data_IF_082958349648
#
_entry.id   IF_082958349648
#
_cell.length_a   1.000
_cell.length_b   1.000
_cell.length_c   1.000
_cell.angle_alpha   90.00
_cell.angle_beta   90.00
_cell.angle_gamma   90.00
#
_symmetry.space_group_name_H-M   'P 1'
#
loop_
_entity.id
_entity.type
_entity.pdbx_description
1 polymer ?
#
# COMPACT_ATOMS: atom_id res chain seq x y z
N UNK A 1 2.64 6.99 7.50
CA UNK A 1 4.31 6.30 6.69
C UNK A 1 3.40 5.92 5.65
N UNK A 2 4.36 4.89 4.50
CA UNK A 2 3.94 4.18 3.80
C UNK A 2 3.41 2.65 4.16
N UNK A 3 2.43 2.39 3.58
CA UNK A 3 1.45 1.28 4.29
C UNK A 3 2.03 0.23 4.56
N UNK A 4 3.38 0.09 3.86
CA UNK A 4 3.97 -1.25 3.72
C UNK A 4 4.84 -1.50 5.30
N UNK A 5 4.99 -0.06 5.32
CA UNK A 5 6.15 0.00 6.49
C UNK A 5 5.35 -0.37 7.67
N UNK A 6 3.90 0.69 7.72
CA UNK A 6 3.07 0.41 8.66
C UNK A 6 2.38 -0.87 9.67
N UNK A 7 2.39 -1.84 8.03
CA UNK A 7 1.89 -3.15 8.07
C UNK A 7 2.75 -3.94 9.16
N UNK A 8 4.41 -3.62 8.55
CA UNK A 8 5.11 -4.39 8.64
C UNK A 8 5.45 -4.52 10.61
N UNK A 9 5.16 -3.23 10.96
CA UNK A 9 5.63 -2.39 12.05
C UNK A 9 4.55 -3.10 12.98
N UNK A 10 3.19 -3.31 12.62
CA UNK A 10 2.14 -4.02 13.29
C UNK A 10 1.15 -2.71 13.72
N UNK A 11 1.62 -1.89 12.90
CA UNK A 11 0.72 -0.51 12.77
C UNK A 11 -0.61 -0.27 12.06
N UNK A 12 -1.72 0.59 12.28
CA UNK A 12 -2.92 0.58 11.58
C UNK A 12 -3.22 1.15 10.28
N UNK A 13 -2.77 0.84 8.84
CA UNK A 13 -2.78 1.86 8.20
C UNK A 13 -3.98 2.70 7.59
N UNK A 14 -4.73 2.17 8.02
CA UNK A 14 -6.44 3.34 7.87
C UNK A 14 -6.71 4.65 8.93
N UNK A 15 -5.15 4.91 9.72
CA UNK A 15 -5.46 5.23 11.13
C UNK A 15 -4.04 6.67 11.04
N UNK A 16 -4.65 7.41 10.73
CA UNK A 16 -2.86 8.59 11.06
C UNK A 16 -2.26 8.56 12.41
N UNK A 17 -1.52 7.28 12.27
CA UNK A 17 -1.14 7.09 13.30
C UNK A 17 0.76 7.62 13.82
N UNK A 18 0.60 8.90 13.10
CA UNK A 18 2.92 9.38 12.93
C UNK A 18 2.65 10.10 14.29
N UNK A 19 1.96 10.01 15.16
CA UNK A 19 2.06 11.19 16.23
C UNK A 19 2.29 9.88 17.40
N UNK A 20 2.20 8.70 17.19
CA UNK A 20 1.89 7.29 18.52
C UNK A 20 3.47 7.34 18.72
N UNK A 21 3.88 6.34 19.81
CA UNK A 21 5.21 6.10 20.22
C UNK A 21 5.98 4.70 20.25
N UNK A 22 4.69 4.05 19.55
CA UNK A 22 4.83 2.34 19.81
C UNK A 22 6.16 1.93 19.22
N UNK A 23 6.77 2.50 17.95
CA UNK A 23 8.15 2.44 17.59
C UNK A 23 9.53 2.81 18.13
N UNK A 24 9.64 3.80 18.75
CA UNK A 24 10.92 4.70 19.17
C UNK A 24 11.90 3.48 19.78
N UNK A 25 11.44 2.80 20.97
CA UNK A 25 11.94 2.02 21.25
C UNK A 25 13.14 0.50 20.68
N UNK A 26 11.94 0.18 19.37
CA UNK A 26 12.59 -0.97 18.66
C UNK A 26 13.31 -0.24 17.47
N UNK A 27 13.05 0.99 16.86
CA UNK A 27 14.07 1.56 16.29
C UNK A 27 14.92 2.55 16.49
N UNK A 28 15.26 3.12 17.53
CA UNK A 28 16.20 3.95 18.01
C UNK A 28 16.75 3.42 19.52
N UNK A 29 16.17 2.37 19.88
CA UNK A 29 16.83 1.99 21.45
C UNK A 29 16.39 3.06 22.59
N UNK A 30 15.26 4.35 22.17
CA UNK A 30 15.44 5.36 22.98
C UNK A 30 14.21 5.62 22.90
N UNK A 31 13.09 5.90 24.37
CA UNK A 31 11.99 6.05 23.82
C UNK A 31 11.74 7.78 24.41
N UNK A 32 10.47 8.21 23.18
CA UNK A 32 10.37 9.31 23.02
C UNK A 32 10.22 10.12 21.74
N UNK A 33 10.40 9.08 20.76
CA UNK A 33 9.99 9.39 19.78
C UNK A 33 8.63 8.95 18.96
N UNK A 34 8.34 9.46 18.04
CA UNK A 34 7.11 9.49 17.95
C UNK A 34 7.18 8.39 16.50
N UNK A 35 6.39 7.63 16.06
CA UNK A 35 6.31 6.81 14.52
C UNK A 35 7.19 7.11 13.19
N UNK A 36 6.86 8.63 12.93
CA UNK A 36 6.69 9.18 12.06
C UNK A 36 8.33 9.71 11.99
N UNK A 37 9.14 10.07 13.21
CA UNK A 37 10.29 10.63 13.41
C UNK A 37 11.27 8.90 13.32
N UNK A 38 10.65 7.85 13.77
CA UNK A 38 11.56 6.66 13.75
C UNK A 38 11.15 6.23 12.10
N UNK A 39 10.52 6.45 11.43
CA UNK A 39 10.03 6.01 10.28
C UNK A 39 11.04 6.68 9.37
N UNK A 40 11.10 7.93 9.49
CA UNK A 40 11.81 9.37 8.90
C UNK A 40 14.09 8.85 9.18
N UNK A 41 14.10 8.41 10.21
CA UNK A 41 15.48 8.09 10.69
C UNK A 41 15.63 7.02 9.57
N UNK A 42 14.76 5.86 10.05
CA UNK A 42 15.29 4.49 9.14
C UNK A 42 15.25 4.76 7.42
N UNK A 43 14.47 5.56 7.24
CA UNK A 43 14.51 6.19 5.67
C UNK A 43 16.02 6.42 5.04
N UNK A 44 16.41 7.79 6.22
CA UNK A 44 17.29 8.32 6.42
C UNK A 44 18.43 7.32 6.03
N UNK A 45 18.92 6.33 6.83
CA UNK A 45 19.64 5.14 7.02
C UNK A 45 20.14 4.57 5.78
N UNK A 46 18.54 4.13 5.05
CA UNK A 46 18.31 3.01 4.01
C UNK A 46 18.87 4.27 2.64
N UNK A 47 18.35 5.02 2.71
CA UNK A 47 19.31 6.16 1.78
C UNK A 47 20.49 6.28 1.61
N UNK A 48 21.25 6.54 2.68
CA UNK A 48 22.53 6.78 2.62
C UNK A 48 23.48 5.62 2.71
N UNK A 49 22.90 5.06 4.07
CA UNK A 49 23.84 3.78 4.24
C UNK A 49 23.48 2.29 3.48
N UNK A 50 22.47 2.48 2.92
CA UNK A 50 21.72 0.94 2.52
C UNK A 50 21.25 0.17 3.54
N UNK A 51 21.30 0.51 5.07
CA UNK A 51 20.88 -0.11 5.74
C UNK A 51 19.30 -0.73 5.66
N UNK A 52 18.63 -1.56 5.88
CA UNK A 52 17.60 -2.48 6.08
C UNK A 52 16.44 -1.18 6.70
N UNK A 53 15.40 -1.10 5.75
CA UNK A 53 14.17 -0.02 6.39
C UNK A 53 13.38 -0.70 7.39
N UNK A 54 13.36 -1.88 7.29
CA UNK A 54 12.52 -2.56 8.11
C UNK A 54 13.37 -3.39 9.37
N UNK A 55 13.27 -2.71 11.13
CA UNK A 55 13.79 -3.76 12.10
C UNK A 55 12.71 -5.04 12.29
N UNK A 56 13.53 -6.11 12.61
CA UNK A 56 12.89 -7.19 13.20
C UNK A 56 11.94 -8.17 12.27
N UNK A 57 11.16 -8.94 12.67
CA UNK A 57 10.06 -10.06 12.08
C UNK A 57 8.77 -9.20 11.76
N UNK A 58 7.94 -9.34 10.11
CA UNK A 58 6.86 -8.48 10.33
C UNK A 58 6.04 -8.74 11.34
N UNK A 59 5.01 -8.44 11.58
CA UNK A 59 4.33 -8.24 12.59
C UNK A 59 3.10 -9.19 12.11
N UNK A 60 2.97 -10.01 12.59
CA UNK A 60 1.70 -10.70 12.65
C UNK A 60 -0.26 -10.01 13.49
N UNK A 61 -0.84 -10.01 11.97
CA UNK A 61 -2.02 -9.74 12.51
C UNK A 61 -3.04 -10.68 12.85
N UNK A 62 -4.22 -10.50 13.99
CA UNK A 62 -5.04 -11.42 14.14
C UNK A 62 -5.85 -12.00 13.39
N UNK A 63 -6.22 -11.23 12.26
CA UNK A 63 -6.82 -11.72 10.53
C UNK A 63 -5.89 -11.64 9.62
N UNK A 64 -5.61 -12.93 9.56
CA UNK A 64 -4.75 -13.55 8.00
C UNK A 64 -5.16 -13.52 7.04
N UNK A 65 -4.37 -12.77 5.92
CA UNK A 65 -5.53 -12.17 4.75
C UNK A 65 -4.22 -13.71 3.52
N UNK A 66 -4.61 -15.12 3.43
CA UNK A 66 -3.91 -15.87 2.38
C UNK A 66 -3.53 -15.43 0.79
N UNK A 67 -4.57 -14.23 0.32
CA UNK A 67 -4.30 -13.42 -0.33
C UNK A 67 -4.92 -12.59 -1.09
N UNK A 68 -4.09 -11.70 -1.69
CA UNK A 68 -4.70 -10.28 -2.33
C UNK A 68 -4.19 -10.23 -3.39
N UNK A 69 -5.06 -10.33 -4.78
CA UNK A 69 -5.20 -10.04 -6.09
C UNK A 69 -5.60 -9.13 -6.60
N UNK A 70 -4.74 -8.47 -8.32
CA UNK A 70 -5.75 -8.01 -9.50
C UNK A 70 -5.70 -8.71 -10.09
N UNK A 71 -6.52 -8.58 -10.98
CA UNK A 71 -6.40 -9.32 -12.00
C UNK A 71 -7.50 -8.50 -13.56
N UNK A 72 -6.82 -8.03 -14.70
CA UNK A 72 -5.32 -8.41 -15.31
C UNK A 72 -4.90 -7.33 -14.25
N UNK A 73 -3.34 -7.33 -13.89
CA UNK A 73 -2.21 -6.91 -12.85
C UNK A 73 -1.72 -5.86 -13.64
N UNK A 74 -2.20 -5.70 -14.61
CA UNK A 74 -1.68 -4.66 -15.36
C UNK A 74 -2.43 -4.23 -16.67
N UNK A 75 -2.52 -2.47 -16.90
CA UNK A 75 -2.92 -2.13 -17.95
C UNK A 75 -2.68 -1.23 -18.84
N UNK A 76 -2.86 -0.72 -20.17
CA UNK A 76 -2.03 0.42 -20.49
C UNK A 76 -3.20 1.51 -20.60
N UNK A 77 -1.99 2.75 -20.20
CA UNK A 77 -2.77 4.15 -20.19
C UNK A 77 -3.70 4.41 -21.20
N UNK A 78 -4.51 5.03 -20.84
CA UNK A 78 -6.02 5.38 -21.49
C UNK A 78 -7.21 4.33 -21.66
N UNK A 79 -6.46 2.63 -21.20
CA UNK A 79 -7.85 1.77 -21.54
C UNK A 79 -8.83 2.33 -20.33
N UNK A 80 -10.04 1.75 -20.25
CA UNK A 80 -11.08 1.37 -19.12
C UNK A 80 -11.37 -0.18 -18.96
N UNK A 81 -10.55 -1.01 -18.67
CA UNK A 81 -11.27 -2.34 -18.57
C UNK A 81 -11.44 -2.64 -17.13
N UNK A 82 -12.57 -3.04 -17.30
CA UNK A 82 -12.95 -4.04 -15.81
C UNK A 82 -11.61 -4.58 -15.05
N UNK A 83 -11.36 -4.25 -13.80
CA UNK A 83 -10.11 -4.94 -13.26
C UNK A 83 -11.21 -5.76 -12.18
N UNK A 84 -10.75 -6.73 -11.64
CA UNK A 84 -11.19 -7.46 -11.02
C UNK A 84 -10.10 -7.70 -9.56
N UNK A 85 -10.62 -7.35 -8.52
CA UNK A 85 -9.76 -7.74 -7.09
C UNK A 85 -10.26 -8.62 -6.37
N UNK A 86 -9.46 -9.08 -5.73
CA UNK A 86 -9.98 -10.80 -5.00
C UNK A 86 -9.02 -11.07 -3.90
N UNK A 87 -9.89 -11.38 -2.59
CA UNK A 87 -9.31 -11.08 -1.38
C UNK A 87 -9.66 -12.51 -0.43
N UNK A 88 -8.69 -13.22 -0.27
CA UNK A 88 -9.24 -14.76 0.38
C UNK A 88 -8.41 -14.96 1.54
N UNK A 89 -9.46 -15.02 2.59
CA UNK A 89 -8.72 -15.41 3.87
C UNK A 89 -9.02 -16.98 4.20
N UNK A 90 -8.28 -17.52 5.16
CA UNK A 90 -8.44 -18.81 6.17
C UNK A 90 -10.00 -19.36 6.23
N UNK A 91 -10.66 -20.50 5.63
CA UNK A 91 -11.92 -20.85 6.20
C UNK A 91 -12.11 -20.70 7.61
N UNK A 92 -11.23 -21.19 8.14
CA UNK A 92 -11.42 -20.69 9.82
C UNK A 92 -11.55 -19.90 10.39
N UNK A 93 -11.14 -18.74 9.63
CA UNK A 93 -11.72 -17.20 10.41
C UNK A 93 -13.05 -16.44 9.68
N UNK A 94 -13.91 -16.29 10.38
CA UNK A 94 -15.20 -14.99 10.26
C UNK A 94 -14.08 -14.00 9.77
N UNK A 95 -14.99 -13.11 8.62
CA UNK A 95 -14.79 -11.87 8.32
C UNK A 95 -16.34 -11.13 7.97
N UNK A 96 -16.47 -9.61 8.44
CA UNK A 96 -17.52 -8.97 8.67
C UNK A 96 -17.29 -8.19 7.73
N UNK A 97 -15.94 -7.52 7.18
CA UNK A 97 -16.07 -6.31 6.44
C UNK A 97 -14.69 -7.02 5.09
N UNK A 98 -14.71 -6.29 4.38
CA UNK A 98 -13.17 -6.17 3.67
C UNK A 98 -13.24 -4.55 2.73
N UNK A 99 -12.11 -4.02 3.02
CA UNK A 99 -12.12 -2.15 2.77
C UNK A 99 -11.14 -2.40 1.64
N UNK A 100 -11.16 -1.57 0.18
CA UNK A 100 -10.01 -1.26 -0.48
C UNK A 100 -9.52 0.15 -0.86
N UNK A 101 -8.26 0.89 -0.47
CA UNK A 101 -8.11 1.99 -0.53
C UNK A 101 -7.76 2.68 -2.43
N UNK A 102 -9.03 2.42 -2.86
CA UNK A 102 -9.58 2.50 -4.29
C UNK A 102 -8.69 3.94 -4.77
N UNK A 103 -9.05 5.12 -3.87
CA UNK A 103 -8.49 6.11 -3.79
C UNK A 103 -7.10 6.44 -4.49
N UNK A 104 -6.65 5.42 -4.06
CA UNK A 104 -4.99 5.65 -4.49
C UNK A 104 -5.21 5.66 -6.32
N UNK A 105 -6.07 4.76 -7.07
CA UNK A 105 -6.25 4.54 -8.49
C UNK A 105 -6.05 5.62 -9.15
N UNK A 106 -6.22 6.80 -8.50
CA UNK A 106 -6.48 8.38 -9.03
C UNK A 106 -4.55 9.34 -9.28
N UNK A 107 -4.00 8.65 -8.26
CA UNK A 107 -2.47 9.08 -8.34
C UNK A 107 -1.68 8.13 -7.66
N UNK A 108 -0.67 7.20 -8.37
CA UNK A 108 0.24 5.96 -7.79
C UNK A 108 1.54 6.92 -6.91
N UNK A 109 1.48 8.07 -6.79
CA UNK A 109 2.42 8.78 -5.59
C UNK A 109 1.82 9.55 -4.79
N UNK A 110 0.48 9.38 -4.21
CA UNK A 110 -0.28 9.51 -3.25
C UNK A 110 0.16 8.56 -1.60
N UNK A 111 0.56 8.94 -1.03
CA UNK A 111 0.97 8.83 0.30
C UNK A 111 0.96 9.45 1.16
N UNK A 112 0.48 9.28 2.46
CA UNK A 112 0.22 7.63 3.05
C UNK A 112 -0.98 7.60 2.04
N UNK A 113 -1.38 6.00 1.76
CA UNK A 113 -2.84 5.91 1.70
C UNK A 113 -3.76 6.74 1.83
N UNK A 114 -4.83 6.77 1.01
CA UNK A 114 -6.02 7.95 1.54
C UNK A 114 -6.56 7.00 2.16
N UNK A 115 -7.67 7.51 2.88
CA UNK A 115 -8.89 6.14 3.95
C UNK A 115 -9.17 5.63 2.91
N UNK A 116 -9.39 4.25 2.86
CA UNK A 116 -10.21 3.06 2.88
C UNK A 116 -11.59 3.32 2.75
N UNK A 117 -11.98 3.08 1.26
CA UNK A 117 -13.45 3.42 1.27
C UNK A 117 -13.93 1.96 1.62
N UNK A 118 -15.42 2.18 2.56
CA UNK A 118 -16.30 0.81 2.58
C UNK A 118 -16.86 0.52 1.16
N UNK A 119 -16.17 -1.06 0.82
CA UNK A 119 -16.23 -1.80 -0.61
C UNK A 119 -17.13 -2.73 -0.24
N UNK A 120 -18.41 -2.92 -0.92
CA UNK A 120 -19.13 -3.98 -0.78
C UNK A 120 -18.74 -5.03 -1.90
N UNK A 121 -18.08 -6.32 -0.93
CA UNK A 121 -17.52 -7.53 -1.83
C UNK A 121 -18.74 -8.38 -1.48
N UNK A 122 -18.92 -9.55 -2.75
CA UNK A 122 -19.38 -10.73 -2.81
C UNK A 122 -18.45 -11.23 -2.33
N UNK A 123 -19.35 -12.49 -1.03
CA UNK A 123 -18.32 -13.29 -0.54
C UNK A 123 -18.70 -14.47 -1.73
N UNK A 124 -17.86 -15.15 -1.97
CA UNK A 124 -17.71 -16.41 -2.46
C UNK A 124 -17.52 -17.42 -1.94
N UNK A 125 -18.03 -18.75 -1.61
CA UNK A 125 -18.16 -19.54 -0.59
C UNK A 125 -17.44 -20.47 0.02
N UNK A 126 -15.85 -19.45 -0.57
CA UNK A 126 -14.79 -20.08 0.04
C UNK A 126 -13.67 -18.75 0.72
N UNK A 127 -14.52 -17.92 1.55
CA UNK A 127 -14.29 -17.10 2.39
C UNK A 127 -13.41 -16.35 1.26
N UNK A 128 -13.58 -16.25 0.18
CA UNK A 128 -12.63 -15.04 -1.35
C UNK A 128 -13.55 -14.22 -1.69
N UNK A 129 -13.50 -13.04 -1.42
CA UNK A 129 -14.01 -11.64 -1.69
C UNK A 129 -13.68 -11.29 -2.95
N UNK A 130 -14.71 -10.84 -3.77
CA UNK A 130 -14.26 -10.24 -5.27
C UNK A 130 -15.16 -8.98 -5.37
N UNK A 131 -14.08 -7.98 -5.93
CA UNK A 131 -14.87 -6.82 -6.30
C UNK A 131 -14.44 -6.27 -8.11
N UNK A 132 -15.50 -5.71 -8.42
CA UNK A 132 -15.16 -5.59 -10.10
C UNK A 132 -15.02 -4.16 -9.97
N UNK A 133 -13.89 -3.34 -10.41
CA UNK A 133 -13.58 -2.09 -10.58
C UNK A 133 -13.76 -2.10 -12.34
N UNK A 134 -14.45 -0.82 -12.28
CA UNK A 134 -13.65 -0.06 -13.74
C UNK A 134 -13.12 0.80 -13.09
N UNK A 135 -12.17 1.11 -14.43
CA UNK A 135 -10.65 1.49 -14.19
C UNK A 135 -11.53 3.06 -15.12
N UNK A 136 -10.85 4.10 -14.60
CA UNK A 136 -10.96 5.41 -15.34
C UNK A 136 -9.93 6.08 -16.31
N UNK A 137 -10.26 6.58 -17.27
CA UNK A 137 -9.53 6.71 -18.60
C UNK A 137 -8.29 8.07 -18.32
N UNK A 138 -8.52 8.23 -16.74
CA UNK A 138 -7.03 9.50 -16.38
C UNK A 138 -5.80 8.91 -15.77
N UNK A 139 -6.03 7.48 -15.53
CA UNK A 139 -4.98 7.06 -15.04
C UNK A 139 -3.68 7.65 -14.80
N UNK A 140 -2.77 7.57 -14.42
CA UNK A 140 -1.31 8.05 -14.18
C UNK A 140 -0.46 6.67 -14.48
N UNK A 141 1.09 7.14 -15.27
CA UNK A 141 1.71 6.05 -15.28
C UNK A 141 2.18 5.67 -13.95
N UNK A 142 2.25 4.05 -13.60
CA UNK A 142 2.93 3.45 -12.63
C UNK A 142 2.22 2.38 -12.00
N UNK A 143 3.55 2.35 -10.86
CA UNK A 143 2.43 1.01 -10.22
C UNK A 143 1.79 1.69 -8.55
N UNK A 144 0.55 1.34 -8.66
CA UNK A 144 -0.38 1.65 -7.59
C UNK A 144 -0.39 0.17 -6.78
N UNK A 145 -0.18 1.06 -5.49
CA UNK A 145 -0.32 -0.17 -4.44
C UNK A 145 -1.78 0.16 -3.64
N UNK A 146 -2.83 -0.89 -3.68
CA UNK A 146 -4.14 -0.73 -3.26
C UNK A 146 -3.69 -1.73 -2.02
N UNK A 147 -4.14 -1.30 -0.75
CA UNK A 147 -4.38 -1.21 0.56
C UNK A 147 -5.78 -2.66 0.67
N UNK A 148 -5.78 -3.45 0.88
CA UNK A 148 -6.87 -4.93 1.30
C UNK A 148 -6.60 -4.56 2.78
N UNK A 149 -7.75 -4.04 3.41
CA UNK A 149 -7.98 -4.36 4.93
C UNK A 149 -9.19 -5.00 5.35
N UNK A 150 -9.00 -6.38 6.39
CA UNK A 150 -10.07 -7.49 6.22
C UNK A 150 -10.57 -7.22 7.68
N UNK A 151 -11.38 -7.07 8.20
CA UNK A 151 -11.81 -6.93 9.70
C UNK A 151 -13.32 -8.28 9.89
N UNK A 152 -12.36 -8.93 11.39
CA UNK A 152 -13.35 -10.01 11.72
C UNK A 152 -14.78 -9.68 12.68
N UNK A 153 -15.49 -10.50 12.95
CA UNK A 153 -16.30 -10.57 13.92
C UNK A 153 -15.91 -9.66 15.51
N UNK A 154 -14.76 -9.94 15.85
CA UNK A 154 -13.95 -9.30 16.97
C UNK A 154 -13.77 -7.67 16.96
N UNK A 155 -13.63 -7.35 15.42
CA UNK A 155 -13.08 -6.47 15.21
C UNK A 155 -11.72 -6.03 15.33
N UNK A 156 -10.94 -7.05 14.99
CA UNK A 156 -10.14 -7.28 14.81
C UNK A 156 -9.60 -7.52 13.32
N UNK A 157 -8.45 -6.91 12.56
CA UNK A 157 -7.96 -6.54 11.69
C UNK A 157 -6.99 -7.12 10.84
N UNK A 158 -6.96 -7.20 9.68
CA UNK A 158 -5.74 -7.65 8.93
C UNK A 158 -5.35 -6.78 7.68
N UNK A 159 -4.25 -6.92 7.18
CA UNK A 159 -3.90 -5.90 5.83
C UNK A 159 -3.04 -6.58 4.72
N UNK A 160 -3.11 -6.29 3.92
CA UNK A 160 -2.46 -6.93 2.42
C UNK A 160 -2.10 -5.70 1.46
N UNK A 161 -1.10 -5.87 0.38
CA UNK A 161 -0.83 -4.95 -0.67
C UNK A 161 -1.32 -5.54 -1.32
N UNK A 162 -1.88 -5.09 -2.99
CA UNK A 162 -2.11 -5.16 -4.27
C UNK A 162 -1.04 -4.02 -5.08
N UNK A 163 -0.55 -5.09 -5.81
CA UNK A 163 -0.09 -3.80 -6.55
C UNK A 163 -0.62 -4.15 -8.02
N UNK A 164 -0.93 -2.88 -8.92
CA UNK A 164 -1.35 -3.22 -9.97
C UNK A 164 -0.68 -1.54 -10.44
N UNK A 165 -0.45 -1.95 -11.98
CA UNK A 165 0.57 -1.24 -12.92
C UNK A 165 -0.29 -0.36 -14.28
N UNK A 166 0.06 0.66 -14.84
CA UNK A 166 -0.30 1.15 -15.59
C UNK A 166 0.98 1.67 -16.17
N UNK A 167 0.73 1.13 -17.54
CA UNK A 167 1.56 1.28 -18.04
C UNK A 167 1.90 2.05 -19.81
N UNK A 168 2.29 2.01 -20.34
CA UNK A 168 2.68 3.39 -21.63
C UNK A 168 1.95 2.27 -22.55
N UNK A 169 1.27 3.22 -23.28
CA UNK A 169 0.82 2.25 -24.87
C UNK A 169 1.92 2.45 -25.68
N UNK A 170 3.06 2.64 -25.43
CA UNK A 170 4.07 2.94 -27.03
C UNK A 170 5.49 1.88 -25.73
N UNK A 171 5.35 0.82 -25.94
CA UNK A 171 6.63 0.18 -25.82
C UNK A 171 8.00 0.35 -25.45
N UNK A 172 8.54 1.12 -25.88
CA UNK A 172 9.33 2.23 -25.82
C UNK A 172 9.45 4.03 -25.18
N UNK A 173 9.54 3.48 -23.44
CA UNK A 173 9.71 4.75 -23.49
C UNK A 173 11.23 3.96 -21.89
N UNK A 174 12.35 4.27 -22.79
CA UNK A 174 13.44 3.82 -21.80
C UNK A 174 13.38 5.58 -21.04
N UNK A 175 13.04 5.57 -19.81
CA UNK A 175 13.44 6.59 -18.89
C UNK A 175 14.99 6.78 -19.71
N UNK A 176 14.89 7.83 -20.30
CA UNK A 176 16.70 8.51 -20.24
C UNK A 176 17.00 8.96 -19.25
N UNK A 177 17.94 9.12 -18.26
CA UNK A 177 18.51 9.78 -17.34
C UNK A 177 18.59 11.38 -17.95
N UNK A 178 17.39 12.25 -17.47
CA UNK A 178 17.55 13.79 -17.36
C UNK A 178 18.79 14.53 -16.88
N UNK A 179 19.88 14.41 -18.09
CA UNK A 179 20.64 15.56 -17.94
C UNK A 179 20.48 16.42 -17.07
N UNK A 180 21.48 16.58 -16.30
CA UNK A 180 21.33 17.45 -14.70
C UNK A 180 21.46 18.73 -15.77
N UNK A 181 20.47 19.95 -16.22
CA UNK A 181 19.98 20.86 -16.26
C UNK A 181 20.84 21.97 -15.58
N UNK A 182 22.40 22.22 -16.20
CA UNK A 182 23.22 23.32 -15.51
C UNK A 182 22.70 24.13 -14.96
N UNK A 183 23.30 25.00 -13.95
CA UNK A 183 22.61 25.99 -13.17
C UNK A 183 23.16 27.43 -13.93
N UNK A 184 22.37 28.10 -14.76
CA UNK A 184 22.74 28.96 -15.21
C UNK A 184 23.07 30.22 -14.52
N UNK A 185 24.35 30.33 -14.11
CA UNK A 185 24.70 32.18 -13.10
C UNK A 185 24.32 33.19 -14.38
N UNK A 186 24.18 33.74 -13.66
CA UNK A 186 23.65 35.22 -13.87
C UNK A 186 25.06 36.14 -13.67
N UNK A 187 25.61 36.52 -14.95
CA UNK A 187 26.65 37.74 -14.66
C UNK A 187 26.24 38.89 -14.09
#
# INVERSE_FOLDING_TARGET
MPDQWEIHNGLNPLLKDHNGKQLSVKYTGTAGYDNLECYLNSLSDNLVDKTPLYKGAPFTYPVTISSATVSPVSITAGDTPPVKFKVSVPATQTVTRVLLSLTMLSDPFAFPSAEAIDITFSATGNNAFEYNYQVQSAMRLGIYQILAAVTNDSGESGYALILFEVKSSTGSDTLAPAAPGGLIQKQ
#
